data_IF_484989665381
#
_entry.id   IF_484989665381
#
_cell.length_a   1.000
_cell.length_b   1.000
_cell.length_c   1.000
_cell.angle_alpha   90.00
_cell.angle_beta   90.00
_cell.angle_gamma   90.00
#
_symmetry.space_group_name_H-M   'P 1'
#
loop_
_entity.id
_entity.type
_entity.pdbx_description
1 polymer ?
#
# COMPACT_ATOMS: atom_id res chain seq x y z
N UNK A 1 -13.18 -23.46 -17.33
CA UNK A 1 -14.03 -22.39 -17.29
C UNK A 1 -15.09 -22.98 -17.39
N UNK A 2 -16.25 -22.70 -15.70
CA UNK A 2 -17.17 -23.18 -15.72
C UNK A 2 -18.51 -22.62 -16.62
N UNK A 3 -19.10 -23.58 -17.96
CA UNK A 3 -20.14 -22.94 -18.44
C UNK A 3 -21.19 -21.85 -18.31
N UNK A 4 -21.22 -21.71 -16.69
CA UNK A 4 -22.57 -20.32 -16.36
C UNK A 4 -21.75 -19.26 -16.01
N UNK A 5 -20.49 -18.66 -16.40
CA UNK A 5 -19.60 -17.47 -16.25
C UNK A 5 -20.15 -17.05 -18.20
N UNK A 6 -20.49 -17.64 -18.92
CA UNK A 6 -20.38 -17.44 -20.24
C UNK A 6 -21.53 -17.28 -20.74
N UNK A 7 -22.74 -17.25 -20.12
CA UNK A 7 -24.24 -17.42 -20.19
C UNK A 7 -24.85 -15.85 -19.69
N UNK A 8 -24.08 -15.39 -18.98
CA UNK A 8 -24.21 -13.83 -18.39
C UNK A 8 -23.91 -12.65 -19.49
N UNK A 9 -22.93 -13.33 -20.19
CA UNK A 9 -22.56 -12.21 -20.81
C UNK A 9 -22.97 -12.38 -22.37
N UNK A 10 -23.60 -13.11 -22.71
CA UNK A 10 -24.68 -13.08 -23.62
C UNK A 10 -26.25 -12.46 -23.99
N UNK A 11 -26.17 -12.37 -22.00
CA UNK A 11 -27.96 -11.37 -21.73
C UNK A 11 -27.08 -9.79 -21.24
N UNK A 12 -26.19 -9.14 -21.84
CA UNK A 12 -25.08 -7.74 -21.36
C UNK A 12 -25.02 -8.18 -20.03
N UNK A 13 -24.87 -9.04 -19.37
CA UNK A 13 -24.60 -8.90 -17.76
C UNK A 13 -23.00 -8.69 -17.84
N UNK A 14 -22.11 -7.36 -17.71
CA UNK A 14 -20.33 -7.39 -17.85
C UNK A 14 -19.81 -8.10 -16.97
N UNK A 15 -18.54 -8.77 -17.34
CA UNK A 15 -18.02 -9.69 -16.13
C UNK A 15 -17.37 -8.60 -15.15
N UNK A 16 -17.04 -8.84 -14.04
CA UNK A 16 -16.19 -8.50 -13.03
C UNK A 16 -15.22 -8.02 -13.25
N UNK A 17 -14.80 -8.20 -13.75
CA UNK A 17 -12.80 -7.20 -14.39
C UNK A 17 -13.36 -6.10 -15.16
N UNK A 18 -14.38 -5.96 -16.43
CA UNK A 18 -14.79 -5.37 -17.22
C UNK A 18 -15.97 -4.27 -16.39
N UNK A 19 -16.82 -4.96 -15.19
CA UNK A 19 -17.33 -3.39 -14.65
C UNK A 19 -16.34 -2.64 -13.65
N UNK A 20 -14.99 -3.10 -12.96
CA UNK A 20 -13.92 -2.64 -12.59
C UNK A 20 -13.28 -1.87 -13.58
N UNK A 21 -13.10 -1.93 -14.51
CA UNK A 21 -12.48 -1.19 -15.41
C UNK A 21 -13.12 0.22 -15.76
N UNK A 22 -14.75 -0.30 -16.17
CA UNK A 22 -15.63 0.84 -15.67
C UNK A 22 -15.88 1.80 -15.31
N UNK A 23 -15.97 1.61 -13.60
CA UNK A 23 -16.10 2.32 -12.40
C UNK A 23 -14.66 3.09 -12.23
N UNK A 24 -13.58 2.26 -12.51
CA UNK A 24 -12.19 3.01 -12.73
C UNK A 24 -12.11 4.03 -14.03
N UNK A 25 -12.47 4.08 -15.27
CA UNK A 25 -12.27 4.87 -16.05
C UNK A 25 -13.70 5.76 -15.20
N UNK A 26 -14.83 5.88 -14.98
CA UNK A 26 -15.50 6.69 -14.27
C UNK A 26 -15.00 7.51 -13.48
N UNK A 27 -14.41 7.02 -12.45
CA UNK A 27 -13.90 7.95 -11.55
C UNK A 27 -12.47 8.59 -11.98
N UNK A 28 -11.82 8.27 -12.85
CA UNK A 28 -10.66 8.71 -13.33
C UNK A 28 -9.05 8.15 -12.78
N UNK A 29 -9.39 6.50 -12.04
CA UNK A 29 -8.48 6.28 -11.10
C UNK A 29 -7.22 5.78 -11.69
N UNK A 30 -7.13 5.62 -13.21
CA UNK A 30 -5.99 5.36 -13.88
C UNK A 30 -5.65 6.19 -14.80
N UNK A 31 -5.66 7.52 -14.23
CA UNK A 31 -5.77 8.87 -15.21
C UNK A 31 -4.11 9.84 -15.21
N UNK A 32 -3.69 10.28 -15.07
CA UNK A 32 -2.46 10.96 -14.97
C UNK A 32 -1.67 10.49 -13.47
N UNK A 33 -0.28 10.25 -13.31
CA UNK A 33 0.49 10.39 -12.17
C UNK A 33 0.30 11.57 -11.09
N UNK A 34 0.09 12.39 -11.81
CA UNK A 34 -0.49 14.13 -11.69
C UNK A 34 -1.81 14.43 -10.23
N UNK A 35 -2.38 13.13 -10.71
CA UNK A 35 -4.19 13.54 -10.14
C UNK A 35 -4.03 12.67 -8.28
N UNK A 36 -4.91 13.66 -7.86
CA UNK A 36 -4.69 13.38 -6.86
C UNK A 36 -5.46 11.91 -6.28
N UNK A 37 -6.14 11.24 -7.52
CA UNK A 37 -6.98 9.99 -6.73
C UNK A 37 -5.74 8.85 -7.67
N UNK A 38 -4.55 9.02 -8.12
CA UNK A 38 -3.22 8.29 -8.35
C UNK A 38 -2.78 8.36 -7.31
N UNK A 39 -2.38 9.23 -6.24
CA UNK A 39 -1.45 9.80 -5.38
C UNK A 39 -2.42 8.92 -3.74
N UNK A 40 -3.93 9.09 -3.68
CA UNK A 40 -4.91 8.26 -3.08
C UNK A 40 -4.29 7.36 -3.16
N UNK A 41 -4.20 6.27 -4.73
CA UNK A 41 -3.88 4.92 -4.58
C UNK A 41 -2.72 4.63 -4.70
N UNK A 42 -1.73 5.48 -4.66
CA UNK A 42 -0.42 4.85 -4.19
C UNK A 42 -0.02 4.94 -2.78
N UNK A 43 -0.67 6.11 -1.94
CA UNK A 43 -0.93 5.68 -0.84
C UNK A 43 -1.43 4.33 -0.06
N UNK A 44 -2.67 4.26 -0.89
CA UNK A 44 -3.42 2.74 -0.41
C UNK A 44 -2.32 1.18 -0.78
N UNK A 45 -1.60 1.48 -2.03
CA UNK A 45 -0.76 0.43 -2.17
C UNK A 45 0.47 0.42 -1.49
N UNK A 46 0.99 1.28 -1.21
CA UNK A 46 1.94 1.37 -0.21
C UNK A 46 1.54 1.12 1.26
N UNK A 47 0.15 1.00 2.07
CA UNK A 47 -0.26 0.67 2.93
C UNK A 47 -0.97 -1.16 2.65
N UNK A 48 -0.82 -1.39 1.60
CA UNK A 48 -1.06 -3.16 1.57
C UNK A 48 0.08 -3.67 1.50
N UNK A 49 1.20 -2.85 1.15
CA UNK A 49 2.65 -3.65 1.37
C UNK A 49 2.86 -3.45 2.85
N UNK A 50 2.77 -2.59 3.49
CA UNK A 50 3.57 -2.04 5.01
C UNK A 50 2.37 -2.48 6.29
N UNK A 51 0.82 -2.43 6.30
CA UNK A 51 -0.16 -2.59 6.95
C UNK A 51 -1.44 -2.68 6.76
N UNK A 52 -1.35 -3.37 5.56
CA UNK A 52 -2.62 -3.83 5.08
C UNK A 52 -2.70 -5.33 4.58
N UNK A 53 -3.77 -5.74 3.54
CA UNK A 53 -4.06 -6.90 2.74
C UNK A 53 -4.67 -7.03 1.55
N UNK A 54 -5.09 -7.85 0.79
CA UNK A 54 -5.95 -8.06 -0.08
C UNK A 54 -6.30 -9.28 0.12
N UNK A 55 -8.10 -9.89 0.10
CA UNK A 55 -8.27 -11.04 0.42
C UNK A 55 -7.91 -12.09 -0.97
N UNK A 56 -7.74 -12.90 -0.75
CA UNK A 56 -7.57 -13.90 -2.47
C UNK A 56 -9.37 -14.32 -2.73
N UNK A 57 -10.28 -14.19 -1.77
CA UNK A 57 -11.36 -14.76 -1.63
C UNK A 57 -12.17 -13.46 -2.97
N UNK A 58 -12.43 -12.43 -2.01
CA UNK A 58 -13.29 -11.06 -1.89
C UNK A 58 -12.30 -9.91 -2.51
N UNK A 59 -11.02 -10.43 -3.00
CA UNK A 59 -10.22 -9.07 -3.32
C UNK A 59 -10.69 -7.66 -2.64
N UNK A 60 -11.47 -8.24 -1.33
CA UNK A 60 -11.55 -6.87 -0.51
C UNK A 60 -10.02 -6.30 0.07
N UNK A 61 -9.68 -4.89 0.20
CA UNK A 61 -8.53 -4.89 0.72
C UNK A 61 -8.92 -4.27 2.12
N UNK A 62 -7.92 -4.31 3.24
CA UNK A 62 -7.81 -4.40 4.63
C UNK A 62 -6.34 -3.05 5.06
N UNK A 63 -6.66 -2.84 6.02
CA UNK A 63 -5.95 -1.45 6.19
C UNK A 63 -5.91 -1.40 7.65
N UNK A 64 -4.85 -1.72 8.26
CA UNK A 64 -4.67 -2.08 9.74
C UNK A 64 -4.14 -0.54 10.04
N UNK A 65 -4.70 -0.01 11.12
CA UNK A 65 -4.70 1.72 11.39
C UNK A 65 -4.28 1.53 12.72
N UNK A 66 -3.86 2.93 13.29
CA UNK A 66 -4.01 3.47 14.71
C UNK A 66 -4.64 5.00 14.46
N UNK A 67 -4.52 5.40 15.33
CA UNK A 67 -5.64 6.66 15.80
C UNK A 67 -4.44 7.84 15.17
N UNK A 68 -3.24 7.52 14.79
CA UNK A 68 -2.33 8.60 14.08
C UNK A 68 -2.25 8.44 12.71
N UNK A 69 -2.75 7.47 11.88
CA UNK A 69 -3.03 6.65 10.98
C UNK A 69 -3.72 6.37 10.08
N UNK A 70 -5.23 6.35 10.97
CA UNK A 70 -6.07 6.30 10.63
C UNK A 70 -6.79 7.35 9.38
N UNK A 71 -6.94 8.80 9.35
CA UNK A 71 -6.77 9.86 9.05
C UNK A 71 -6.71 9.86 7.33
N UNK A 72 -5.40 8.91 7.07
CA UNK A 72 -4.56 9.07 5.94
C UNK A 72 -5.25 8.09 4.92
N UNK A 73 -5.67 6.79 5.44
CA UNK A 73 -6.35 6.04 4.94
C UNK A 73 -7.80 6.24 4.74
N UNK A 74 -8.65 7.11 5.71
CA UNK A 74 -9.61 7.40 5.04
C UNK A 74 -9.94 8.53 4.04
N UNK A 75 -9.10 9.32 4.52
CA UNK A 75 -8.93 10.61 3.52
C UNK A 75 -8.68 10.17 1.73
N UNK A 76 -7.46 9.29 1.78
CA UNK A 76 -7.35 8.50 0.29
C UNK A 76 -8.53 7.93 -0.03
N UNK A 77 -9.43 7.26 0.88
CA UNK A 77 -10.74 6.69 0.35
C UNK A 77 -11.99 7.37 -0.27
N UNK A 78 -11.59 8.54 0.69
CA UNK A 78 -12.78 9.99 0.42
C UNK A 78 -12.60 10.28 -1.02
N UNK A 79 -10.82 10.38 -1.24
CA UNK A 79 -10.67 11.42 -2.24
C UNK A 79 -10.88 10.49 -3.48
N UNK A 80 -11.42 8.74 -3.50
CA UNK A 80 -11.41 7.79 -4.65
C UNK A 80 -13.07 7.55 -4.45
N UNK A 81 -13.95 8.71 -3.71
CA UNK A 81 -15.14 8.43 -3.66
C UNK A 81 -15.70 7.23 -2.80
N UNK A 82 -15.20 6.93 -2.28
CA UNK A 82 -15.48 5.74 -1.54
C UNK A 82 -15.67 5.54 0.36
N UNK A 83 -17.02 5.33 0.64
CA UNK A 83 -17.48 4.99 1.72
C UNK A 83 -17.05 3.66 2.88
N UNK A 84 -16.37 3.57 4.15
CA UNK A 84 -15.65 3.15 4.59
C UNK A 84 -16.22 2.65 6.03
N UNK A 85 -16.13 1.72 6.87
CA UNK A 85 -16.44 1.20 8.04
C UNK A 85 -14.93 0.81 8.95
N UNK A 86 -15.03 0.95 10.10
CA UNK A 86 -13.94 0.13 10.87
C UNK A 86 -14.38 -1.24 11.42
N UNK A 87 -13.63 -1.91 11.44
CA UNK A 87 -13.12 -3.27 11.64
C UNK A 87 -12.53 -3.86 12.88
N UNK A 88 -13.26 -4.57 13.63
CA UNK A 88 -11.94 -5.13 14.75
C UNK A 88 -11.83 -4.11 15.92
N UNK A 89 -12.22 -2.62 16.32
CA UNK A 89 -12.03 -1.36 16.73
C UNK A 89 -12.66 -1.60 18.38
N UNK A 90 -13.37 -2.97 18.49
CA UNK A 90 -13.19 -3.17 19.79
C UNK A 90 -12.40 -4.61 20.34
N UNK A 91 -11.23 -5.16 19.76
CA UNK A 91 -10.41 -6.27 19.89
C UNK A 91 -9.24 -5.89 20.26
N UNK A 92 -8.97 -5.87 21.36
CA UNK A 92 -7.49 -4.99 21.89
C UNK A 92 -6.54 -5.93 21.79
N UNK A 93 -6.18 -7.05 21.25
CA UNK A 93 -5.36 -8.23 20.99
C UNK A 93 -5.22 -7.71 19.26
N UNK A 94 -6.08 -6.84 18.35
CA UNK A 94 -6.17 -6.39 17.05
C UNK A 94 -5.93 -5.22 16.82
N UNK A 95 -4.62 -4.78 15.41
CA UNK A 95 -5.16 -3.35 14.98
C UNK A 95 -6.67 -3.09 14.36
N UNK A 96 -6.82 -2.19 14.46
CA UNK A 96 -8.47 -1.92 14.05
C UNK A 96 -8.14 -1.71 12.53
N UNK A 97 -9.53 -1.79 11.88
CA UNK A 97 -8.90 -2.20 10.24
C UNK A 97 -9.88 -0.89 9.99
N UNK A 98 -9.61 -0.24 8.72
CA UNK A 98 -10.36 0.01 7.69
C UNK A 98 -10.66 -0.63 6.45
N UNK A 99 -12.26 -1.00 5.96
CA UNK A 99 -12.56 -1.58 4.94
C UNK A 99 -13.34 -0.96 4.30
N UNK A 100 -13.73 -0.85 2.94
CA UNK A 100 -14.38 0.31 2.10
C UNK A 100 -15.70 -0.79 2.05
N UNK A 101 -16.87 -0.09 2.43
CA UNK A 101 -17.90 -0.76 2.57
C UNK A 101 -18.61 -1.40 1.06
N UNK A 102 -18.81 0.06 0.05
CA UNK A 102 -18.78 -0.40 -1.55
C UNK A 102 -17.76 -0.78 -2.44
N UNK A 103 -18.19 -1.08 -3.47
CA UNK A 103 -16.92 -1.43 -4.43
C UNK A 103 -15.44 -2.42 -3.52
N UNK A 104 -15.62 -2.70 -2.61
CA UNK A 104 -14.09 -2.88 -2.16
C UNK A 104 -13.33 -4.01 -3.44
N UNK A 105 -14.22 -5.05 -3.86
CA UNK A 105 -13.44 -6.15 -4.69
C UNK A 105 -13.25 -5.38 -5.72
N UNK A 106 -13.60 -4.09 -6.40
CA UNK A 106 -13.07 -3.18 -7.48
C UNK A 106 -12.03 -2.51 -6.75
N UNK A 107 -11.42 -2.15 -5.71
CA UNK A 107 -10.31 -1.27 -5.43
C UNK A 107 -9.24 -2.12 -5.33
N UNK A 108 -9.86 -3.10 -4.47
CA UNK A 108 -8.78 -4.59 -4.14
C UNK A 108 -7.80 -4.93 -5.63
N UNK A 109 -8.71 -5.08 -6.77
CA UNK A 109 -8.30 -5.55 -8.41
C UNK A 109 -7.68 -4.18 -8.63
N UNK A 110 -8.03 -2.86 -8.40
CA UNK A 110 -6.96 -1.40 -9.41
C UNK A 110 -5.78 -1.90 -7.84
N UNK A 111 -5.74 -1.44 -6.90
CA UNK A 111 -4.61 -1.87 -6.06
C UNK A 111 -3.78 -2.89 -6.64
N UNK A 112 -4.50 -4.14 -6.91
CA UNK A 112 -3.29 -5.40 -7.87
C UNK A 112 -2.77 -5.10 -9.19
N UNK A 113 -4.06 -4.38 -9.73
CA UNK A 113 -3.10 -3.48 -11.19
C UNK A 113 -2.14 -3.12 -11.09
N UNK A 114 -1.68 -2.13 -10.32
CA UNK A 114 -1.15 -1.45 -9.66
C UNK A 114 0.39 -2.19 -8.59
N UNK A 115 -0.07 -3.24 -8.63
CA UNK A 115 1.16 -3.69 -8.23
C UNK A 115 1.14 -4.13 -6.47
N UNK A 116 0.12 -4.11 -6.23
CA UNK A 116 -0.41 -4.39 -4.45
C UNK A 116 -0.75 -5.69 -4.77
N UNK A 117 0.88 -6.82 -3.40
CA UNK A 117 0.32 -8.12 -3.86
C UNK A 117 -1.22 -8.57 -3.05
N UNK A 118 -1.96 -9.85 -3.66
CA UNK A 118 -2.84 -10.55 -3.07
C UNK A 118 -2.45 -11.54 -2.04
N UNK A 119 -3.42 -11.74 -0.92
CA UNK A 119 -2.59 -12.68 0.09
C UNK A 119 -1.29 -12.76 0.68
N UNK A 120 -0.87 -13.57 1.15
CA UNK A 120 0.11 -13.77 2.34
C UNK A 120 1.34 -12.89 1.58
N UNK A 121 1.62 -12.54 2.45
CA UNK A 121 3.16 -11.42 2.16
C UNK A 121 4.24 -11.79 2.93
N UNK A 122 4.77 -12.85 2.82
CA UNK A 122 5.78 -13.60 3.85
C UNK A 122 6.83 -13.61 3.09
N UNK A 123 8.09 -14.80 3.94
CA UNK A 123 9.88 -14.83 3.34
C UNK A 123 9.35 -15.83 1.76
N UNK A 124 8.27 -16.87 1.48
CA UNK A 124 8.30 -17.68 0.27
C UNK A 124 7.39 -16.88 -0.59
N UNK A 125 6.62 -15.79 -0.32
CA UNK A 125 6.03 -14.96 -1.91
C UNK A 125 6.84 -14.79 -2.49
N UNK A 126 6.28 -14.43 -3.92
CA UNK A 126 7.12 -13.99 -4.87
C UNK A 126 6.58 -12.56 -5.40
N UNK A 127 6.95 -11.49 -4.55
CA UNK A 127 6.67 -10.15 -4.02
C UNK A 127 7.69 -9.16 -4.44
N UNK A 128 7.67 -8.34 -5.59
CA UNK A 128 8.20 -7.13 -6.02
C UNK A 128 7.41 -5.91 -5.36
N UNK A 129 8.40 -4.97 -5.60
CA UNK A 129 7.90 -3.80 -5.44
C UNK A 129 6.78 -3.17 -6.80
N UNK A 130 5.69 -1.77 -6.74
CA UNK A 130 5.21 -1.85 -7.77
C UNK A 130 6.02 -1.25 -9.10
N UNK A 131 5.96 -1.91 -10.11
CA UNK A 131 6.95 -1.10 -11.58
C UNK A 131 6.14 -0.03 -11.75
N UNK A 132 5.94 0.77 -11.28
CA UNK A 132 5.06 2.22 -11.67
C UNK A 132 6.47 3.29 -10.49
N UNK A 133 6.58 2.34 -9.58
CA UNK A 133 7.68 3.62 -9.15
C UNK A 133 9.35 3.87 -9.19
N UNK A 134 9.90 2.86 -10.50
CA UNK A 134 10.70 3.04 -11.81
C UNK A 134 10.52 4.52 -11.87
N UNK A 135 9.28 4.68 -13.10
CA UNK A 135 9.46 6.14 -13.77
C UNK A 135 8.54 7.29 -13.21
N UNK A 136 8.10 7.24 -11.88
CA UNK A 136 6.93 7.97 -10.93
C UNK A 136 8.00 9.01 -10.23
N UNK A 137 7.15 10.50 -10.73
CA UNK A 137 7.32 11.68 -10.21
C UNK A 137 8.28 11.66 -8.44
N UNK A 138 9.32 12.08 -8.19
CA UNK A 138 9.76 11.97 -6.61
C UNK A 138 8.75 11.90 -5.79
N UNK A 139 7.87 12.56 -5.72
CA UNK A 139 6.54 12.78 -4.63
C UNK A 139 5.81 11.88 -4.72
N UNK A 140 5.64 10.89 -6.21
CA UNK A 140 4.39 9.58 -5.58
C UNK A 140 5.96 8.34 -5.04
N UNK A 141 6.78 8.77 -5.12
CA UNK A 141 7.68 7.98 -4.32
C UNK A 141 8.02 8.09 -2.87
N UNK A 142 8.12 9.53 -2.74
CA UNK A 142 8.49 10.02 -1.36
C UNK A 142 7.12 9.16 -0.50
N UNK A 143 5.61 9.82 -1.31
CA UNK A 143 4.84 9.60 -0.50
C UNK A 143 4.26 8.28 -0.04
N UNK A 144 5.19 6.77 -0.88
CA UNK A 144 5.00 5.43 -1.03
C UNK A 144 5.93 4.78 0.28
N UNK A 145 6.87 5.75 0.38
CA UNK A 145 8.12 5.75 1.29
C UNK A 145 7.65 5.78 2.84
N UNK A 146 7.01 7.63 2.81
CA UNK A 146 6.79 8.00 3.93
C UNK A 146 5.15 7.17 4.63
N UNK A 147 4.47 6.61 3.87
CA UNK A 147 3.35 5.78 4.12
C UNK A 147 4.28 4.38 4.94
N UNK A 148 5.09 3.84 4.08
CA UNK A 148 5.68 1.89 4.57
C UNK A 148 6.76 2.94 5.57
N UNK A 149 7.11 3.74 5.70
CA UNK A 149 8.27 3.71 7.44
C UNK A 149 7.30 4.16 8.18
N UNK A 150 5.88 4.67 8.28
CA UNK A 150 4.99 5.42 8.90
C UNK A 150 4.17 4.14 9.56
N UNK A 151 4.48 3.00 8.85
CA UNK A 151 3.84 1.50 9.10
C UNK A 151 4.55 0.79 9.88
N UNK A 152 5.99 1.15 9.41
CA UNK A 152 6.89 -0.41 9.80
C UNK A 152 8.06 0.35 10.81
N UNK A 153 8.53 1.32 10.34
CA UNK A 153 9.71 2.13 11.36
C UNK A 153 9.99 1.99 12.74
N UNK A 154 11.06 2.07 13.25
CA UNK A 154 11.02 2.22 14.54
C UNK A 154 12.08 3.06 15.11
N UNK A 155 12.39 4.07 15.57
CA UNK A 155 13.44 5.16 15.84
C UNK A 155 14.12 4.30 17.11
N UNK A 156 15.74 4.21 16.69
CA UNK A 156 16.60 4.61 17.48
C UNK A 156 17.57 5.23 18.27
N UNK A 157 16.52 6.21 19.26
CA UNK A 157 16.71 7.60 19.52
C UNK A 157 18.43 7.98 19.65
N UNK A 158 19.33 6.41 20.17
CA UNK A 158 20.31 6.59 20.83
C UNK A 158 21.23 6.77 19.69
N UNK A 159 21.08 6.52 18.25
CA UNK A 159 21.59 6.11 17.02
C UNK A 159 21.32 7.19 16.13
N UNK A 160 20.00 7.87 16.41
CA UNK A 160 18.85 8.37 15.63
C UNK A 160 19.04 7.58 14.37
N UNK A 161 18.79 5.97 14.22
CA UNK A 161 18.72 5.50 13.00
C UNK A 161 16.79 5.07 12.87
N UNK A 162 16.77 4.72 11.81
CA UNK A 162 15.10 4.30 11.68
C UNK A 162 15.45 2.81 11.30
N UNK A 163 14.42 1.48 11.35
CA UNK A 163 15.27 0.35 11.53
C UNK A 163 13.39 -0.37 11.12
N UNK A 164 13.20 -0.92 10.18
CA UNK A 164 12.31 -1.47 9.56
C UNK A 164 12.53 -2.58 9.99
N UNK A 165 11.67 -4.23 10.09
CA UNK A 165 11.77 -5.41 10.60
C UNK A 165 10.78 -5.93 9.42
N UNK A 166 11.33 -6.55 9.04
CA UNK A 166 10.38 -7.08 7.80
C UNK A 166 10.46 -8.96 7.62
N UNK A 167 9.43 -9.84 7.86
CA UNK A 167 9.76 -11.25 7.57
C UNK A 167 9.49 -11.62 6.00
N UNK A 168 10.06 -10.93 5.42
CA UNK A 168 9.81 -10.84 3.47
C UNK A 168 10.77 -11.80 3.10
N UNK A 169 10.95 -11.94 1.71
CA UNK A 169 12.05 -12.71 0.91
C UNK A 169 13.15 -11.32 0.74
N UNK A 170 14.44 -11.63 0.73
CA UNK A 170 16.25 -11.07 0.91
C UNK A 170 15.68 -10.01 -0.41
N UNK A 171 15.28 -10.57 -1.32
CA UNK A 171 15.24 -9.45 -2.62
C UNK A 171 14.13 -8.80 -2.30
N UNK A 172 13.16 -8.98 -1.93
CA UNK A 172 11.83 -7.92 -1.60
C UNK A 172 12.60 -6.70 -0.88
N UNK A 173 13.59 -7.31 0.42
CA UNK A 173 14.11 -6.06 1.88
C UNK A 173 15.11 -5.52 0.61
N UNK A 174 16.03 -5.92 -0.21
CA UNK A 174 17.08 -5.10 -0.77
C UNK A 174 16.49 -3.97 -2.29
N UNK A 175 15.41 -4.89 -2.38
CA UNK A 175 14.01 -3.65 -3.48
C UNK A 175 13.66 -2.65 -2.65
N UNK A 176 13.64 -3.04 -1.11
CA UNK A 176 13.20 -1.37 -0.65
C UNK A 176 13.87 -0.84 -0.17
N UNK A 177 14.63 -1.17 0.03
CA UNK A 177 16.27 -0.54 0.86
C UNK A 177 16.64 0.34 -0.58
N UNK A 178 16.79 0.17 -1.35
CA UNK A 178 17.08 0.38 -3.01
C UNK A 178 16.59 1.78 -3.29
N UNK A 179 15.01 1.48 -3.06
CA UNK A 179 14.26 2.60 -3.10
C UNK A 179 13.95 3.99 -2.05
N UNK A 180 14.20 2.83 -0.58
CA UNK A 180 14.20 4.39 0.19
C UNK A 180 15.45 4.96 0.35
N UNK A 181 16.51 4.22 -0.09
CA UNK A 181 18.07 4.64 -0.60
C UNK A 181 17.78 6.30 -1.21
N UNK A 182 17.24 5.98 -2.52
CA UNK A 182 17.16 6.98 -3.71
C UNK A 182 15.84 8.39 -3.48
N UNK A 183 14.97 7.64 -2.71
CA UNK A 183 14.69 9.01 -2.16
C UNK A 183 15.02 9.51 -1.35
N UNK A 184 15.41 9.29 0.10
CA UNK A 184 16.46 9.68 1.04
C UNK A 184 18.00 10.60 0.71
N UNK A 185 17.85 10.21 -0.39
CA UNK A 185 19.76 10.23 -0.87
C UNK A 185 20.46 10.51 -0.06
N UNK A 186 20.19 8.73 0.86
CA UNK A 186 21.39 9.06 2.03
C UNK A 186 21.34 6.93 2.70
N UNK A 187 22.52 6.45 2.92
CA UNK A 187 22.49 5.57 3.26
C UNK A 187 21.66 4.60 3.74
N UNK A 188 21.12 3.50 3.18
CA UNK A 188 20.08 2.42 3.61
C UNK A 188 20.57 0.88 3.56
N UNK A 189 20.95 -0.02 4.84
CA UNK A 189 21.35 -1.01 4.67
C UNK A 189 20.13 -2.13 5.12
N UNK A 190 20.62 -3.20 4.27
CA UNK A 190 20.00 -4.51 4.40
C UNK A 190 20.61 -5.75 5.59
N UNK A 191 20.11 -5.72 6.65
CA UNK A 191 20.56 -6.84 7.80
C UNK A 191 19.74 -8.17 8.35
N UNK A 192 20.19 -8.93 7.72
CA UNK A 192 19.08 -9.96 7.93
C UNK A 192 18.05 -9.76 7.43
N UNK A 193 16.78 -9.70 8.44
CA UNK A 193 15.31 -9.22 8.17
C UNK A 193 14.60 -7.31 8.48
N UNK A 194 16.47 -6.91 8.26
CA UNK A 194 16.24 -5.28 9.13
C UNK A 194 16.40 -4.76 7.26
N UNK A 195 15.42 -3.39 7.32
CA UNK A 195 16.14 -2.40 6.96
C UNK A 195 16.55 -1.28 7.69
N UNK A 196 17.87 -0.76 7.50
CA UNK A 196 18.17 0.16 8.47
C UNK A 196 18.51 1.26 7.49
N UNK A 197 17.95 2.30 8.06
CA UNK A 197 18.36 4.00 7.42
C UNK A 197 19.23 4.28 8.62
N UNK A 198 20.52 5.03 7.78
CA UNK A 198 21.10 5.70 8.74
C UNK A 198 20.46 7.26 9.47
N UNK A 199 20.93 8.05 10.26
CA UNK A 199 20.76 8.96 10.36
C UNK A 199 20.38 9.97 9.72
N UNK A 200 21.28 9.98 9.10
CA UNK A 200 21.53 11.19 8.00
C UNK A 200 20.52 10.75 6.81
N UNK A 201 20.42 9.49 6.44
CA UNK A 201 18.71 9.31 6.06
C UNK A 201 17.58 9.50 6.55
N UNK A 202 17.37 9.21 8.18
CA UNK A 202 16.12 9.12 8.47
C UNK A 202 15.93 11.16 8.76
N UNK A 203 17.42 11.94 9.03
CA UNK A 203 17.07 12.97 9.35
C UNK A 203 16.60 14.03 7.79
N UNK A 204 17.27 13.06 6.64
CA UNK A 204 16.70 13.63 5.42
C UNK A 204 15.25 13.80 4.74
N UNK A 205 14.46 12.93 5.57
CA UNK A 205 13.29 12.54 5.32
C UNK A 205 12.30 13.12 6.17
N UNK A 206 12.70 13.44 7.71
CA UNK A 206 11.92 13.65 8.46
C UNK A 206 12.44 15.26 9.19
N UNK A 207 14.00 15.19 9.27
CA UNK A 207 14.54 16.16 10.26
C UNK A 207 14.15 15.94 11.30
N UNK A 208 14.21 16.91 12.09
CA UNK A 208 13.87 16.75 14.01
C UNK A 208 12.23 16.43 14.09
N UNK A 209 11.57 16.24 13.07
CA UNK A 209 9.82 16.10 13.04
C UNK A 209 9.76 14.26 12.72
N UNK A 210 10.43 13.51 13.96
CA UNK A 210 10.23 11.94 13.62
C UNK A 210 8.78 11.39 14.11
N UNK A 211 8.24 10.96 13.10
CA UNK A 211 6.30 10.56 13.03
C UNK A 211 6.09 9.48 14.36
N UNK A 212 7.76 9.29 15.03
CA UNK A 212 7.37 8.00 15.83
C UNK A 212 8.31 8.55 16.95
#
# INVERSE_FOLDING_TARGET
>A
MPRGRIRSWENGAKPDPARAVEVAEQRDWFGSVETDEFAALNQLVAWIFSGGSISTDTYAPHFAVDDATESRVTDALETLGLDWRRERDDEPDRATEIVPTEHASILGRALSVLGAPIGDKNDHAEISLPEYLDDAPDEIRAEFVDVYLRNRAQSHDDKGTLTLREERADRYLQELAALVEDVAGEQVTVSDKNVILSAAAANALYGNSRPF
#
